data_IF_708138372087
#
_entry.id   IF_708138372087
#
_cell.length_a   1.000
_cell.length_b   1.000
_cell.length_c   1.000
_cell.angle_alpha   90.00
_cell.angle_beta   90.00
_cell.angle_gamma   90.00
#
_symmetry.space_group_name_H-M   'P 1'
#
loop_
_entity.id
_entity.type
_entity.pdbx_description
1 polymer ?
#
# COMPACT_ATOMS: atom_id res chain seq x y z
N UNK A 1 -44.24 -14.46 -24.53
CA UNK A 1 -42.41 -14.21 -24.23
C UNK A 1 -42.89 -12.77 -23.54
N UNK A 2 -42.55 -12.52 -22.61
CA UNK A 2 -42.23 -10.96 -21.87
C UNK A 2 -40.85 -11.84 -20.89
N UNK A 3 -40.00 -10.56 -21.76
CA UNK A 3 -38.31 -10.69 -20.46
C UNK A 3 -38.81 -9.70 -19.81
N UNK A 4 -37.96 -9.86 -18.42
CA UNK A 4 -38.11 -9.28 -17.35
C UNK A 4 -36.77 -8.27 -17.42
N UNK A 5 -36.66 -7.09 -17.49
CA UNK A 5 -34.96 -6.67 -17.20
C UNK A 5 -34.82 -6.78 -16.00
N UNK A 6 -33.62 -7.90 -16.15
CA UNK A 6 -32.39 -7.65 -14.74
C UNK A 6 -31.90 -6.53 -14.23
N UNK A 7 -32.64 -6.25 -13.49
CA UNK A 7 -31.98 -5.15 -12.87
C UNK A 7 -30.49 -5.32 -12.23
N UNK A 8 -29.58 -5.00 -12.94
CA UNK A 8 -28.13 -5.42 -12.35
C UNK A 8 -27.88 -4.64 -11.14
N UNK A 9 -27.92 -5.56 -9.99
CA UNK A 9 -27.55 -4.69 -9.02
C UNK A 9 -26.06 -4.13 -8.91
N UNK A 10 -26.00 -2.22 -9.78
CA UNK A 10 -25.00 -2.01 -9.65
C UNK A 10 -24.76 -1.76 -8.02
N UNK A 11 -24.03 -2.70 -7.48
CA UNK A 11 -23.56 -2.48 -6.44
C UNK A 11 -22.28 -0.97 -6.75
N UNK A 12 -22.29 0.08 -6.33
CA UNK A 12 -21.06 0.78 -6.47
C UNK A 12 -19.69 0.00 -5.43
N UNK A 13 -19.18 -0.07 -6.00
CA UNK A 13 -18.03 -1.07 -5.52
C UNK A 13 -17.34 0.17 -4.46
N UNK A 14 -17.86 -0.28 -3.25
CA UNK A 14 -17.77 0.58 -2.36
C UNK A 14 -16.35 0.51 -2.26
N UNK A 15 -15.20 1.47 -2.83
CA UNK A 15 -13.97 1.74 -2.76
C UNK A 15 -13.59 1.51 -1.47
N UNK A 16 -12.37 1.00 -1.03
CA UNK A 16 -12.36 1.17 0.31
C UNK A 16 -12.08 2.70 0.53
N UNK A 17 -12.29 2.98 1.86
CA UNK A 17 -11.90 4.24 2.58
C UNK A 17 -10.48 4.58 2.16
N UNK A 18 -9.83 3.65 2.68
CA UNK A 18 -7.95 4.08 2.55
C UNK A 18 -7.77 2.54 1.71
N UNK A 19 -6.27 3.14 0.99
CA UNK A 19 -6.52 2.45 -0.12
C UNK A 19 -4.42 2.42 -0.56
N UNK A 20 -4.00 0.98 -0.39
CA UNK A 20 -2.94 1.12 -1.00
C UNK A 20 -2.63 1.62 -3.00
N UNK A 21 -2.50 2.23 -3.06
CA UNK A 21 -2.75 3.17 -4.19
C UNK A 21 -1.26 3.13 -5.70
N UNK A 22 -0.43 2.96 -4.50
CA UNK A 22 0.96 2.38 -5.64
C UNK A 22 1.87 1.84 -4.72
N UNK A 23 2.95 1.14 -5.47
CA UNK A 23 4.11 0.41 -4.83
C UNK A 23 5.20 0.84 -5.45
N UNK A 24 6.70 1.35 -5.23
CA UNK A 24 7.77 1.13 -5.88
C UNK A 24 8.82 -0.31 -4.93
N UNK A 25 8.57 -1.08 -5.49
CA UNK A 25 9.73 -2.36 -5.48
C UNK A 25 11.00 -2.00 -5.71
N UNK A 26 11.16 -1.98 -7.12
CA UNK A 26 12.22 -2.03 -8.00
C UNK A 26 12.46 -0.42 -7.88
N UNK A 27 13.52 -0.35 -6.68
CA UNK A 27 14.50 0.80 -6.73
C UNK A 27 15.22 1.09 -8.06
N UNK A 28 15.00 2.35 -8.75
CA UNK A 28 15.70 3.01 -9.75
C UNK A 28 16.66 3.34 -9.54
N UNK A 29 18.03 2.53 -10.53
CA UNK A 29 19.46 3.15 -10.12
C UNK A 29 20.57 1.97 -9.60
N UNK A 30 21.16 2.16 -9.10
CA UNK A 30 22.30 1.25 -8.56
C UNK A 30 21.92 1.02 -7.15
N UNK A 31 21.62 -0.90 -6.97
CA UNK A 31 21.49 -0.96 -5.65
C UNK A 31 22.70 -1.47 -5.17
N UNK A 32 22.99 -0.72 -4.09
CA UNK A 32 24.09 -0.33 -3.14
C UNK A 32 23.39 -0.68 -2.37
N UNK A 33 22.86 -0.95 -1.50
CA UNK A 33 21.62 -1.41 -0.07
C UNK A 33 22.31 0.06 0.50
N UNK A 34 22.50 1.60 0.18
CA UNK A 34 22.40 2.47 0.60
C UNK A 34 20.73 3.32 1.13
N UNK A 35 20.79 3.70 2.65
CA UNK A 35 19.54 4.42 2.99
C UNK A 35 19.06 4.71 1.51
N UNK A 36 19.56 5.61 0.89
CA UNK A 36 18.69 5.98 -0.04
C UNK A 36 18.70 5.43 -1.58
N UNK A 37 18.55 4.17 -1.41
CA UNK A 37 18.35 3.08 -2.67
C UNK A 37 17.30 2.48 -1.40
N UNK A 38 17.93 1.84 -0.04
CA UNK A 38 16.36 1.43 0.79
C UNK A 38 14.94 2.57 0.77
N UNK A 39 15.33 4.23 0.39
CA UNK A 39 13.94 4.72 0.66
C UNK A 39 13.76 5.47 -0.61
N UNK A 40 14.25 4.42 -2.31
CA UNK A 40 13.53 4.45 -2.93
C UNK A 40 12.17 3.29 -3.34
N UNK A 41 12.09 2.31 -2.20
CA UNK A 41 11.53 1.45 -2.05
C UNK A 41 10.56 2.26 -1.26
N UNK A 42 9.27 1.90 -1.44
CA UNK A 42 8.14 2.75 -0.55
C UNK A 42 6.80 1.87 -0.97
N UNK A 43 5.86 2.13 -0.14
CA UNK A 43 3.83 1.74 -0.34
C UNK A 43 3.56 2.93 -0.34
N UNK A 44 2.61 3.24 -1.05
CA UNK A 44 1.79 4.76 -1.25
C UNK A 44 0.77 4.17 -0.56
N UNK A 45 0.15 5.00 0.12
CA UNK A 45 -1.35 4.77 1.26
C UNK A 45 -2.66 6.05 1.10
N UNK A 46 -3.75 6.00 0.47
CA UNK A 46 -4.27 6.85 0.13
C UNK A 46 -5.35 6.67 1.17
N UNK A 47 -6.05 8.37 2.01
CA UNK A 47 -7.60 8.11 2.18
C UNK A 47 -8.68 9.26 0.34
N UNK A 48 -9.34 8.14 0.19
CA UNK A 48 -10.17 9.01 -0.70
C UNK A 48 -11.25 9.15 -0.34
N UNK A 49 -11.35 9.46 1.24
CA UNK A 49 -12.58 10.14 1.88
C UNK A 49 -11.96 11.62 1.78
N UNK A 50 -13.51 12.61 2.54
CA UNK A 50 -13.07 13.78 2.87
C UNK A 50 -12.71 14.15 4.45
N UNK A 51 -12.73 12.86 5.18
CA UNK A 51 -12.45 13.17 6.38
C UNK A 51 -11.17 12.58 7.05
N UNK A 52 -10.45 13.07 7.58
CA UNK A 52 -8.91 12.51 8.39
C UNK A 52 -9.42 11.27 8.83
N UNK A 53 -8.54 10.08 8.82
CA UNK A 53 -8.60 8.82 9.27
C UNK A 53 -7.58 8.55 10.45
N UNK A 54 -7.64 8.45 11.67
CA UNK A 54 -6.55 7.92 12.28
C UNK A 54 -6.08 6.62 12.07
N UNK A 55 -5.26 6.38 11.31
CA UNK A 55 -3.93 5.37 11.01
C UNK A 55 -3.22 4.46 12.35
N UNK A 56 -3.70 5.62 13.61
CA UNK A 56 -2.56 4.76 14.82
C UNK A 56 -3.07 3.13 14.80
N UNK A 57 -2.28 2.18 15.26
CA UNK A 57 -2.02 0.81 15.00
C UNK A 57 -2.68 0.22 14.02
N UNK A 58 -2.64 0.37 12.81
CA UNK A 58 -2.81 0.27 11.37
C UNK A 58 -1.42 -0.75 11.22
N UNK A 59 -1.52 -1.48 10.17
CA UNK A 59 -0.26 -2.43 10.55
C UNK A 59 -0.51 -2.39 8.37
N UNK A 60 0.92 -2.39 8.16
CA UNK A 60 1.42 -2.53 6.83
C UNK A 60 2.42 -4.02 6.59
N UNK A 61 1.99 -5.19 5.95
CA UNK A 61 2.84 -6.63 6.40
C UNK A 61 2.90 -6.79 4.58
N UNK A 62 4.21 -7.28 4.27
CA UNK A 62 4.78 -7.66 3.64
C UNK A 62 4.20 -9.44 3.77
N UNK A 63 4.43 -10.29 2.63
CA UNK A 63 4.09 -11.66 2.52
C UNK A 63 5.19 -12.25 3.66
N UNK A 64 6.26 -11.83 3.19
CA UNK A 64 7.58 -12.87 3.98
C UNK A 64 7.38 -12.26 5.54
N UNK A 65 6.43 -11.50 5.57
CA UNK A 65 5.96 -11.62 7.72
C UNK A 65 6.17 -9.71 8.16
N UNK A 66 7.28 -9.42 7.27
CA UNK A 66 7.40 -8.09 7.99
C UNK A 66 6.45 -6.97 7.92
N UNK A 67 6.49 -5.92 9.31
CA UNK A 67 5.40 -5.66 9.35
C UNK A 67 6.11 -4.33 9.67
N UNK A 68 4.98 -2.63 9.30
CA UNK A 68 5.02 -1.69 9.79
C UNK A 68 3.77 -1.38 10.34
N UNK A 69 3.94 -0.72 11.76
CA UNK A 69 2.89 -0.22 12.34
C UNK A 69 2.72 1.35 12.73
N UNK A 70 1.52 1.90 11.89
CA UNK A 70 1.77 2.93 12.20
C UNK A 70 1.59 4.02 13.47
N UNK A 71 2.72 4.54 14.46
CA UNK A 71 2.38 5.13 15.64
C UNK A 71 2.06 7.00 15.68
N UNK A 72 0.76 6.39 16.38
CA UNK A 72 0.15 8.73 15.88
C UNK A 72 -0.10 9.27 15.15
N UNK A 73 -0.53 8.47 14.01
CA UNK A 73 -0.43 8.68 12.33
C UNK A 73 -1.89 8.92 12.09
N UNK A 74 -2.50 10.35 11.80
CA UNK A 74 -3.68 10.65 10.86
C UNK A 74 -3.38 11.23 9.62
N UNK A 75 -4.18 10.30 8.76
CA UNK A 75 -4.50 10.29 7.01
C UNK A 75 -5.24 11.57 6.94
N UNK A 76 -4.90 12.83 6.57
CA UNK A 76 -5.94 13.91 6.33
C UNK A 76 -6.99 13.08 5.20
N UNK A 77 -7.86 13.98 4.95
CA UNK A 77 -8.78 13.77 3.66
C UNK A 77 -8.50 13.67 2.17
N UNK A 78 -8.49 12.83 1.46
CA UNK A 78 -7.47 13.07 -0.08
C UNK A 78 -6.53 13.36 0.22
N UNK A 79 -5.60 13.01 1.07
CA UNK A 79 -4.56 12.81 1.24
C UNK A 79 -3.62 11.58 1.59
N UNK A 80 -2.34 11.33 1.11
CA UNK A 80 -1.38 10.00 0.91
C UNK A 80 0.15 10.09 1.61
N UNK A 81 0.25 8.90 2.23
CA UNK A 81 1.63 8.50 2.35
C UNK A 81 2.29 7.69 2.21
N UNK A 82 3.30 8.02 2.07
CA UNK A 82 4.22 6.69 1.74
C UNK A 82 5.19 6.50 3.26
N UNK A 83 5.08 4.73 2.69
CA UNK A 83 5.72 4.40 4.21
C UNK A 83 7.37 3.66 2.92
N UNK A 84 8.43 4.49 3.56
CA UNK A 84 9.51 4.14 2.89
C UNK A 84 10.10 2.73 3.28
N UNK A 85 10.57 2.02 3.21
CA UNK A 85 11.78 1.21 3.76
C UNK A 85 12.94 1.26 4.79
N UNK A 86 13.52 2.18 4.51
CA UNK A 86 15.07 2.75 4.83
C UNK A 86 14.65 3.72 6.00
N UNK A 87 15.58 4.39 6.43
CA UNK A 87 15.68 5.10 7.43
C UNK A 87 15.48 6.67 7.35
N UNK A 88 14.92 7.51 8.02
CA UNK A 88 14.88 8.74 7.71
C UNK A 88 13.49 9.60 8.62
N UNK A 89 13.19 10.84 8.49
CA UNK A 89 12.51 11.34 9.73
C UNK A 89 11.26 11.22 8.79
N UNK A 90 10.38 11.61 9.78
CA UNK A 90 8.88 11.44 10.10
C UNK A 90 8.42 12.30 9.43
N UNK A 91 7.17 12.62 8.38
CA UNK A 91 6.79 14.11 8.22
C UNK A 91 5.16 13.27 7.50
N UNK A 92 4.53 14.45 7.53
CA UNK A 92 3.20 14.26 7.48
C UNK A 92 3.01 13.65 6.01
N UNK A 93 4.06 13.36 4.86
CA UNK A 93 3.69 12.25 3.99
C UNK A 93 4.27 11.09 3.70
N UNK A 94 5.43 11.20 4.07
CA UNK A 94 6.63 10.35 4.65
C UNK A 94 6.72 9.86 5.85
N UNK A 95 6.93 8.35 6.28
CA UNK A 95 7.19 7.52 7.21
C UNK A 95 8.12 6.58 7.16
N UNK A 96 9.09 5.96 7.71
CA UNK A 96 9.70 5.60 7.40
C UNK A 96 10.20 3.76 8.58
N UNK A 97 10.07 2.92 8.22
CA UNK A 97 10.16 1.40 8.55
C UNK A 97 11.59 1.48 9.76
N UNK A 98 12.49 2.33 9.17
CA UNK A 98 13.90 2.12 10.07
C UNK A 98 14.99 1.24 9.54
N UNK A 99 14.33 0.07 8.53
CA UNK A 99 15.23 -0.99 8.10
C UNK A 99 16.40 -1.03 7.37
N UNK A 100 17.48 -1.39 7.34
CA UNK A 100 18.51 -1.75 6.45
C UNK A 100 18.39 -2.53 5.42
N UNK A 101 17.15 -3.40 4.97
CA UNK A 101 17.68 -4.38 4.36
C UNK A 101 16.31 -4.42 3.27
N UNK A 102 16.06 -3.91 1.57
CA UNK A 102 15.05 -4.31 1.35
C UNK A 102 13.85 -5.24 1.90
N UNK A 103 12.34 -4.97 2.02
CA UNK A 103 11.39 -6.00 2.39
C UNK A 103 10.53 -6.24 1.43
N UNK A 104 10.52 -5.55 0.69
CA UNK A 104 9.55 -5.63 -1.03
C UNK A 104 9.85 -6.79 -1.88
N UNK A 105 9.72 -7.79 -2.02
CA UNK A 105 10.16 -8.99 -2.91
C UNK A 105 10.14 -8.25 -4.30
N UNK A 106 11.38 -8.24 -4.89
CA UNK A 106 11.72 -7.51 -6.48
C UNK A 106 11.10 -8.16 -7.40
N UNK A 107 10.34 -9.66 -7.39
CA UNK A 107 9.99 -10.48 -8.26
C UNK A 107 8.56 -10.31 -8.44
N UNK A 108 8.23 -10.63 -6.99
CA UNK A 108 6.25 -10.27 -6.34
C UNK A 108 6.47 -10.38 -5.16
N UNK A 109 5.16 -9.83 -4.67
CA UNK A 109 5.14 -9.92 -3.14
C UNK A 109 3.74 -9.38 -3.28
N UNK A 110 3.30 -9.06 -1.80
CA UNK A 110 1.96 -8.77 -1.54
C UNK A 110 2.27 -7.50 -0.44
N UNK A 111 1.78 -6.03 -0.71
CA UNK A 111 1.41 -5.48 0.48
C UNK A 111 -0.11 -5.45 0.97
N UNK A 112 0.23 -5.63 2.60
CA UNK A 112 -1.37 -6.20 2.79
C UNK A 112 -1.70 -4.85 4.17
N UNK A 113 -2.34 -3.96 4.13
CA UNK A 113 -2.83 -2.97 4.68
C UNK A 113 -3.90 -3.95 5.99
N UNK A 114 -4.19 -3.90 6.92
CA UNK A 114 -4.51 -3.57 7.89
C UNK A 114 -4.88 -2.82 9.35
N UNK A 115 -6.21 -2.44 9.85
CA UNK A 115 -6.73 -1.54 10.66
C UNK A 115 -5.82 -2.08 12.08
N UNK A 116 -6.22 -1.15 13.30
CA UNK A 116 -5.83 -1.23 14.60
C UNK A 116 -6.76 -2.05 15.21
N UNK A 117 -7.78 -3.06 15.21
CA UNK A 117 -8.44 -4.43 15.35
C UNK A 117 -8.26 -5.63 14.50
N UNK A 118 -6.79 -5.19 13.49
CA UNK A 118 -6.62 -6.87 12.69
C UNK A 118 -7.24 -6.97 11.52
N UNK A 119 -8.57 -5.86 11.09
CA UNK A 119 -9.43 -5.99 10.02
C UNK A 119 -8.65 -5.93 8.56
N UNK A 120 -8.33 -6.72 7.55
CA UNK A 120 -8.27 -6.38 6.43
C UNK A 120 -8.87 -5.29 5.61
N UNK A 121 -8.25 -4.48 5.15
CA UNK A 121 -8.53 -2.64 4.84
C UNK A 121 -8.33 -2.87 3.28
N UNK A 122 -7.32 -3.49 2.56
CA UNK A 122 -6.60 -3.73 1.61
C UNK A 122 -5.59 -4.24 0.99
N UNK A 123 -5.21 -4.63 0.16
CA UNK A 123 -3.94 -5.15 -0.73
C UNK A 123 -3.07 -5.08 -1.76
N UNK A 124 -2.01 -5.58 -2.26
CA UNK A 124 -1.62 -4.92 -3.54
C UNK A 124 -0.83 -5.58 -3.67
N UNK A 125 -0.87 -6.67 -4.97
CA UNK A 125 0.61 -7.67 -5.43
C UNK A 125 0.92 -7.46 -6.72
N UNK A 126 2.45 -7.46 -6.45
CA UNK A 126 2.83 -6.85 -7.95
C UNK A 126 3.93 -8.25 -8.67
N UNK A 127 4.40 -8.66 -9.50
CA UNK A 127 5.73 -9.44 -10.04
C UNK A 127 4.73 -10.56 -10.96
N UNK A 128 3.38 -10.83 -10.96
CA UNK A 128 2.43 -11.73 -12.06
C UNK A 128 3.62 -11.16 -13.03
N UNK A 129 4.27 -12.22 -13.98
CA UNK A 129 5.02 -12.43 -14.99
C UNK A 129 4.20 -11.59 -16.21
N UNK A 130 4.83 -10.87 -17.45
CA UNK A 130 4.00 -10.53 -18.18
C UNK A 130 4.60 -11.41 -19.03
N UNK A 131 4.16 -12.61 -19.13
CA UNK A 131 4.24 -13.89 -20.45
C UNK A 131 3.04 -13.99 -21.06
N UNK A 132 2.58 -13.27 -22.11
CA UNK A 132 1.31 -13.64 -23.14
C UNK A 132 0.92 -11.98 -23.13
N UNK A 133 0.45 -11.78 -23.73
CA UNK A 133 0.98 -11.59 -25.77
C UNK A 133 -0.63 -11.80 -26.19
N UNK A 134 -1.32 -11.11 -26.67
CA UNK A 134 -2.26 -10.76 -27.41
C UNK A 134 -2.91 -12.22 -27.99
N UNK A 135 -4.47 -12.10 -27.79
CA UNK A 135 -5.39 -11.77 -28.71
C UNK A 135 -6.72 -12.92 -27.97
#
# INVERSE_FOLDING_TARGET
>A
MLAVPASAADHPRQRPSVEITAVQYDAPGRDDRSNRSLNKEWVEITNNTRRAVNLNNWTLKSEDGHRYTFRHYRLDGRATVRVHTGEGRDTRTDVFQDRRNHIWGNRSDTATLRNDRGRFIDDKSWGQHRHGGRR
#
